data_IF_683124795357
#
_entry.id   IF_683124795357
#
_cell.length_a   1.000
_cell.length_b   1.000
_cell.length_c   1.000
_cell.angle_alpha   90.00
_cell.angle_beta   90.00
_cell.angle_gamma   90.00
#
_symmetry.space_group_name_H-M   'P 1'
#
loop_
_entity.id
_entity.type
_entity.pdbx_description
1 polymer ?
#
# COMPACT_ATOMS: atom_id res chain seq x y z
N UNK A 1 -14.86 6.47 -2.37
CA UNK A 1 -14.61 7.22 -1.70
C UNK A 1 -13.49 7.91 -1.92
N UNK A 2 -13.20 9.42 -1.99
CA UNK A 2 -12.08 10.27 -2.52
C UNK A 2 -10.84 10.19 -2.08
N UNK A 3 -9.48 10.05 -2.29
CA UNK A 3 -8.07 9.91 -1.34
C UNK A 3 -8.02 10.87 -0.76
N UNK A 4 -8.94 12.13 -0.09
CA UNK A 4 -8.78 13.09 0.88
C UNK A 4 -9.69 12.23 1.85
N UNK A 5 -10.79 11.94 1.62
CA UNK A 5 -11.33 11.16 2.79
C UNK A 5 -10.67 10.02 3.30
N UNK A 6 -10.33 9.23 2.75
CA UNK A 6 -9.07 8.21 2.61
C UNK A 6 -8.41 8.47 3.71
N UNK A 7 -7.45 9.40 3.49
CA UNK A 7 -6.48 9.99 4.35
C UNK A 7 -7.26 10.56 5.64
N UNK A 8 -8.07 11.37 5.44
CA UNK A 8 -8.75 11.88 6.94
C UNK A 8 -8.95 10.41 7.83
N UNK A 9 -9.83 9.30 7.29
CA UNK A 9 -10.03 7.92 7.88
C UNK A 9 -8.55 7.60 8.70
N UNK A 10 -7.53 7.72 8.20
CA UNK A 10 -6.14 7.35 8.66
C UNK A 10 -5.53 7.99 9.97
N UNK A 11 -6.05 9.87 9.64
CA UNK A 11 -5.93 10.67 11.01
C UNK A 11 -6.82 9.99 11.89
N UNK A 12 -7.80 10.03 11.51
CA UNK A 12 -9.00 9.93 12.89
C UNK A 12 -9.00 8.48 13.28
N UNK A 13 -8.41 7.37 12.68
CA UNK A 13 -8.50 6.51 13.41
C UNK A 13 -6.78 5.90 13.65
N UNK A 14 -5.96 6.82 14.14
CA UNK A 14 -4.46 6.93 14.24
C UNK A 14 -4.88 7.15 15.87
N UNK A 15 -3.61 6.29 16.72
CA UNK A 15 -3.63 6.59 17.99
C UNK A 15 -3.37 7.41 18.39
N UNK A 16 -4.58 8.14 19.35
CA UNK A 16 -4.74 9.66 19.69
C UNK A 16 -3.64 10.06 21.22
N UNK A 17 -2.74 9.53 20.83
CA UNK A 17 -1.45 9.33 21.50
C UNK A 17 -0.60 10.98 21.39
N UNK A 18 -1.07 12.16 20.91
CA UNK A 18 -0.67 13.53 20.67
C UNK A 18 0.03 13.22 19.46
N UNK A 19 1.03 13.06 19.35
CA UNK A 19 1.81 12.57 18.25
C UNK A 19 1.63 11.66 16.72
N UNK A 20 0.79 10.57 16.73
CA UNK A 20 0.55 9.44 16.04
C UNK A 20 -0.10 10.58 15.00
N UNK A 21 -1.34 10.85 15.22
CA UNK A 21 -2.09 11.04 13.85
C UNK A 21 -0.91 12.58 13.21
N UNK A 22 -0.15 13.05 13.94
CA UNK A 22 0.76 14.19 13.18
C UNK A 22 1.63 13.34 12.23
N UNK A 23 2.16 12.22 12.62
CA UNK A 23 2.91 11.71 11.94
C UNK A 23 2.49 11.25 10.43
N UNK A 24 0.97 10.50 10.75
CA UNK A 24 -0.05 10.21 9.65
C UNK A 24 -0.18 11.06 8.30
N UNK A 25 -0.15 12.19 9.57
CA UNK A 25 -0.61 13.78 8.41
C UNK A 25 0.95 13.86 7.45
N UNK A 26 1.74 14.02 8.71
CA UNK A 26 3.43 14.51 7.87
C UNK A 26 3.64 13.75 6.53
N UNK A 27 3.05 12.16 6.50
CA UNK A 27 2.85 11.32 5.40
C UNK A 27 2.32 11.72 4.26
N UNK A 28 0.76 11.99 4.58
CA UNK A 28 -0.46 12.01 3.74
C UNK A 28 0.38 12.32 2.48
N UNK A 29 0.41 12.88 2.40
CA UNK A 29 1.30 13.80 0.86
C UNK A 29 1.84 12.82 0.18
N UNK A 30 2.23 12.06 0.64
CA UNK A 30 3.08 10.95 -0.06
C UNK A 30 2.70 9.68 -0.64
N UNK A 31 1.63 9.53 0.72
CA UNK A 31 0.64 8.64 0.36
C UNK A 31 -0.39 9.06 -0.90
N UNK A 32 -0.64 10.07 -1.05
CA UNK A 32 -1.93 11.15 -2.09
C UNK A 32 -0.62 10.71 -3.10
N UNK A 33 0.54 10.86 -3.53
CA UNK A 33 1.52 11.08 -4.74
C UNK A 33 1.33 10.01 -5.43
N UNK A 34 1.57 9.09 -4.60
CA UNK A 34 1.53 7.61 -5.29
C UNK A 34 0.49 7.08 -5.55
N UNK A 35 -1.09 7.04 -4.68
CA UNK A 35 -2.26 6.79 -4.84
C UNK A 35 -2.27 7.52 -6.30
N UNK A 36 -2.79 8.56 -6.60
CA UNK A 36 -2.61 9.38 -7.60
C UNK A 36 -1.93 9.14 -9.18
N UNK A 37 -1.32 7.96 -9.23
CA UNK A 37 -0.91 7.30 -10.05
C UNK A 37 -1.33 6.33 -10.89
N UNK A 38 -2.00 5.84 -9.30
CA UNK A 38 -2.72 4.36 -9.47
C UNK A 38 -3.88 5.23 -10.18
N UNK A 39 -4.74 3.67 -11.10
CA UNK A 39 -6.72 4.25 -11.58
C UNK A 39 -7.43 4.00 -10.43
N UNK A 40 -7.34 3.43 -9.81
CA UNK A 40 -8.65 3.01 -8.51
C UNK A 40 -8.24 3.61 -7.02
N UNK A 41 -9.32 3.86 -6.64
CA UNK A 41 -9.28 4.43 -5.21
C UNK A 41 -9.36 3.39 -4.42
N UNK A 42 -9.58 2.57 -4.51
CA UNK A 42 -10.00 0.92 -3.76
C UNK A 42 -9.31 -0.36 -4.78
N UNK A 43 -8.49 -1.33 -4.25
CA UNK A 43 -8.36 -2.75 -4.14
C UNK A 43 -8.42 -3.75 -3.59
N UNK A 44 -9.21 -4.77 -4.03
CA UNK A 44 -9.32 -5.94 -3.31
C UNK A 44 -8.08 -6.77 -2.78
N UNK A 45 -7.59 -7.13 -2.05
CA UNK A 45 -6.57 -8.15 -1.23
C UNK A 45 -7.20 -9.20 -1.51
N UNK A 46 -6.63 -10.49 -1.41
CA UNK A 46 -7.03 -11.84 -0.64
C UNK A 46 -6.26 -11.61 0.80
N UNK A 47 -7.28 -12.09 1.68
CA UNK A 47 -6.94 -12.39 2.74
C UNK A 47 -7.22 -13.58 3.50
N UNK A 48 -6.52 -13.61 4.83
CA UNK A 48 -7.11 -15.04 5.51
C UNK A 48 -8.32 -14.61 6.47
N UNK A 49 -8.63 -15.57 7.50
CA UNK A 49 -9.86 -15.29 8.27
C UNK A 49 -9.24 -14.68 9.70
N UNK A 50 -8.11 -14.46 10.10
CA UNK A 50 -7.51 -13.72 10.45
C UNK A 50 -6.92 -12.29 9.84
N UNK A 51 -7.59 -11.58 8.65
CA UNK A 51 -7.19 -10.79 7.91
C UNK A 51 -5.58 -10.29 7.50
N UNK A 52 -4.87 -11.40 7.70
CA UNK A 52 -3.22 -11.43 6.79
C UNK A 52 -3.68 -11.42 5.58
N UNK A 53 -2.67 -10.46 4.99
CA UNK A 53 -2.88 -10.48 3.36
C UNK A 53 -1.77 -11.54 3.11
N UNK A 54 -2.73 -12.38 1.89
CA UNK A 54 -1.70 -13.35 0.97
C UNK A 54 -0.72 -13.06 0.51
N UNK A 55 0.22 -13.38 1.08
CA UNK A 55 1.79 -13.25 0.31
C UNK A 55 2.01 -14.06 -0.98
N UNK A 56 2.34 -13.84 -1.86
CA UNK A 56 2.74 -14.25 -3.17
C UNK A 56 4.29 -14.64 -2.74
N UNK A 57 5.33 -15.50 -3.26
CA UNK A 57 6.41 -15.73 -3.26
C UNK A 57 7.12 -16.09 -4.52
N UNK A 58 7.92 -15.16 -5.21
CA UNK A 58 8.49 -14.82 -6.61
C UNK A 58 9.85 -15.22 -6.51
N UNK A 59 10.18 -16.73 -7.02
CA UNK A 59 11.55 -16.95 -7.10
C UNK A 59 12.05 -17.46 -8.28
N UNK A 60 13.19 -16.81 -8.90
CA UNK A 60 13.77 -16.67 -10.20
C UNK A 60 14.40 -18.13 -10.10
N UNK A 61 13.97 -18.78 -10.96
CA UNK A 61 14.52 -20.12 -11.67
C UNK A 61 15.77 -20.24 -11.88
N UNK A 62 16.77 -19.12 -12.45
CA UNK A 62 17.36 -19.17 -12.57
C UNK A 62 18.38 -18.57 -11.87
N UNK A 63 18.00 -18.00 -10.29
CA UNK A 63 18.50 -17.43 -9.25
C UNK A 63 17.53 -17.63 -8.07
N UNK A 64 18.01 -19.07 -7.49
CA UNK A 64 16.92 -19.09 -6.36
C UNK A 64 17.54 -18.65 -5.26
N UNK A 65 18.36 -17.76 -4.56
CA UNK A 65 18.65 -16.83 -3.88
C UNK A 65 17.73 -15.46 -3.64
N UNK A 66 17.23 -15.24 -5.06
CA UNK A 66 16.75 -14.20 -5.53
C UNK A 66 14.91 -14.48 -5.28
N UNK A 67 14.51 -14.16 -3.93
CA UNK A 67 13.50 -14.31 -3.71
C UNK A 67 12.32 -13.35 -3.44
N UNK A 68 11.30 -12.88 -3.86
CA UNK A 68 10.82 -11.63 -3.77
C UNK A 68 9.15 -11.59 -3.11
N UNK A 69 9.14 -11.10 -2.17
CA UNK A 69 7.55 -11.18 -1.38
C UNK A 69 7.13 -10.38 -1.72
N UNK A 70 5.25 -10.72 -2.63
CA UNK A 70 4.37 -9.60 -2.82
C UNK A 70 3.26 -9.92 -2.68
N UNK A 71 2.67 -8.77 -2.47
CA UNK A 71 0.57 -9.09 -2.46
C UNK A 71 0.57 -8.13 -3.74
N UNK A 72 -0.73 -8.89 -4.08
CA UNK A 72 -1.76 -8.92 -5.55
C UNK A 72 -3.20 -7.69 -5.32
N UNK A 73 -3.05 -6.65 -5.57
CA UNK A 73 -4.30 -6.05 -4.94
C UNK A 73 -5.07 -5.57 -6.76
N UNK A 74 -5.89 -6.50 -6.69
CA UNK A 74 -7.22 -6.14 -7.92
C UNK A 74 -8.22 -5.38 -8.01
N UNK A 75 -8.71 -4.60 -9.33
CA UNK A 75 -9.24 -4.13 -9.13
C UNK A 75 -11.05 -4.35 -9.08
N UNK A 76 -11.46 -5.83 -9.01
CA UNK A 76 -12.40 -6.19 -8.93
C UNK A 76 -12.44 -7.46 -8.25
N UNK A 77 -13.02 -7.82 -7.47
CA UNK A 77 -13.64 -9.10 -6.63
C UNK A 77 -13.71 -10.22 -7.69
N UNK A 78 -13.99 -10.14 -8.65
CA UNK A 78 -14.06 -11.23 -10.28
C UNK A 78 -12.59 -11.74 -10.27
N UNK A 79 -11.32 -10.06 -10.58
CA UNK A 79 -10.21 -11.04 -10.62
C UNK A 79 -9.58 -11.70 -10.15
N UNK A 80 -9.84 -11.71 -8.44
CA UNK A 80 -9.60 -12.28 -7.93
C UNK A 80 -9.34 -13.88 -7.89
N UNK A 81 -8.69 -14.46 -7.71
CA UNK A 81 -8.37 -15.87 -8.20
C UNK A 81 -8.79 -16.77 -7.13
N UNK A 82 -10.22 -16.69 -6.64
CA UNK A 82 -11.38 -17.30 -5.66
C UNK A 82 -11.29 -18.81 -5.87
N UNK A 83 -11.04 -19.46 -7.19
CA UNK A 83 -11.24 -20.60 -6.97
C UNK A 83 -10.92 -21.21 -8.38
N UNK A 84 -9.98 -22.47 -7.87
CA UNK A 84 -9.74 -23.01 -9.89
C UNK A 84 -8.38 -23.61 -10.11
N UNK A 85 -7.36 -22.86 -9.56
CA UNK A 85 -6.03 -23.33 -10.27
C UNK A 85 -4.69 -23.71 -9.84
N UNK A 86 -5.21 -23.22 -8.24
CA UNK A 86 -3.64 -23.51 -7.30
C UNK A 86 -3.67 -23.40 -6.04
N UNK A 87 -4.72 -24.88 -5.70
CA UNK A 87 -4.74 -25.12 -3.94
C UNK A 87 -5.25 -24.03 -3.45
N UNK A 88 -5.91 -23.00 -3.55
CA UNK A 88 -5.96 -21.94 -2.77
C UNK A 88 -6.92 -22.68 -1.64
N UNK A 89 -6.59 -21.99 -0.14
CA UNK A 89 -7.57 -22.78 0.91
C UNK A 89 -8.86 -21.49 0.89
N UNK A 90 -9.87 -22.39 0.92
CA UNK A 90 -11.42 -22.34 1.26
C UNK A 90 -11.82 -21.04 1.94
N UNK A 91 -10.76 -20.59 2.88
CA UNK A 91 -10.92 -19.85 3.84
C UNK A 91 -10.49 -18.66 3.42
N UNK A 92 -10.06 -18.30 2.17
CA UNK A 92 -9.43 -17.05 1.44
C UNK A 92 -10.41 -16.51 1.26
N UNK A 93 -10.48 -14.65 1.77
CA UNK A 93 -11.66 -13.72 1.21
C UNK A 93 -11.02 -12.76 0.58
N UNK A 94 -11.59 -12.43 -0.67
CA UNK A 94 -11.20 -10.86 -0.74
C UNK A 94 -12.03 -9.56 -0.41
N UNK A 95 -10.68 -8.67 -0.03
CA UNK A 95 -11.34 -8.01 0.69
C UNK A 95 -11.58 -6.18 0.71
N UNK A 96 -12.02 -5.68 0.27
CA UNK A 96 -11.88 -4.09 -0.75
C UNK A 96 -11.23 -3.18 0.38
N UNK A 97 -10.04 -2.57 0.28
CA UNK A 97 -9.56 -1.76 0.75
C UNK A 97 -8.66 -0.28 -0.01
N UNK A 98 -9.09 0.79 1.01
CA UNK A 98 -8.74 1.47 0.41
C UNK A 98 -7.42 1.91 0.01
N UNK A 99 -6.94 2.83 -0.80
CA UNK A 99 -5.31 2.46 -2.06
C UNK A 99 -4.60 3.35 -0.97
N UNK A 100 -5.12 4.37 -0.17
CA UNK A 100 -4.61 4.92 0.98
C UNK A 100 -3.92 4.38 2.02
N UNK A 101 -5.10 2.98 2.78
CA UNK A 101 -4.77 2.09 3.45
C UNK A 101 -3.62 1.04 3.04
N UNK A 102 -3.69 0.91 2.14
CA UNK A 102 -3.22 -0.73 1.57
C UNK A 102 -1.41 0.36 1.39
N UNK A 103 -1.24 1.43 0.76
CA UNK A 103 0.31 1.95 1.06
C UNK A 103 0.78 2.90 2.41
N UNK A 104 -0.05 2.59 3.26
CA UNK A 104 0.21 2.85 4.90
C UNK A 104 0.37 1.98 5.09
N UNK A 105 -0.20 0.69 5.08
CA UNK A 105 0.28 -0.31 5.97
C UNK A 105 1.26 -0.99 4.95
N UNK A 106 1.65 -0.99 3.88
CA UNK A 106 3.05 -1.55 3.00
C UNK A 106 4.43 -0.86 4.02
N UNK A 107 4.12 0.07 4.26
CA UNK A 107 5.52 0.98 5.31
C UNK A 107 5.97 -0.04 6.23
N UNK A 108 4.71 -0.91 6.74
CA UNK A 108 5.25 -1.90 8.44
C UNK A 108 5.76 -3.03 7.91
N UNK A 109 4.70 -3.65 7.21
CA UNK A 109 4.89 -4.96 6.28
C UNK A 109 6.16 -5.68 6.13
N UNK A 110 7.27 -5.81 7.21
CA UNK A 110 8.51 -6.50 6.82
C UNK A 110 8.92 -7.61 6.20
N UNK A 111 7.92 -8.41 6.27
CA UNK A 111 7.88 -9.62 5.29
C UNK A 111 7.55 -9.28 3.63
N UNK A 112 6.87 -7.83 3.28
CA UNK A 112 6.85 -7.57 2.05
C UNK A 112 7.44 -6.69 1.06
N UNK A 113 8.01 -6.89 -0.08
CA UNK A 113 9.11 -6.47 -0.71
C UNK A 113 8.27 -5.20 -1.42
N UNK A 114 6.95 -5.69 -1.72
CA UNK A 114 6.20 -4.91 -2.80
C UNK A 114 4.62 -5.04 -3.06
N UNK A 115 3.95 -4.40 -3.52
CA UNK A 115 2.28 -4.52 -3.93
C UNK A 115 2.42 -4.39 -5.36
N UNK A 116 2.02 -5.53 -6.11
CA UNK A 116 1.34 -5.18 -7.44
C UNK A 116 0.21 -4.67 -7.83
N UNK A 117 -0.46 -4.00 -8.04
CA UNK A 117 -1.53 -3.09 -8.25
C UNK A 117 -1.87 -3.42 -9.66
N UNK A 118 -3.21 -4.34 -10.11
CA UNK A 118 -3.74 -4.59 -11.48
C UNK A 118 -4.35 -3.43 -11.89
N UNK A 119 -4.29 -2.77 -12.94
CA UNK A 119 -5.07 -1.49 -13.36
C UNK A 119 -5.68 -1.51 -14.27
N UNK A 120 -5.76 -2.72 -15.27
CA UNK A 120 -7.22 -3.16 -15.70
C UNK A 120 -7.90 -4.44 -15.38
N UNK A 121 -9.21 -4.39 -15.59
CA UNK A 121 -10.18 -5.63 -14.61
C UNK A 121 -9.60 -6.70 -16.24
N UNK A 122 -9.75 -7.93 -15.19
CA UNK A 122 -9.17 -8.73 -16.35
C UNK A 122 -7.75 -9.11 -17.04
N UNK A 123 -6.64 -8.03 -16.89
CA UNK A 123 -5.54 -7.94 -17.48
C UNK A 123 -4.50 -8.02 -16.27
N UNK A 124 -3.68 -8.99 -16.50
CA UNK A 124 -2.68 -9.29 -15.33
C UNK A 124 -1.05 -8.32 -15.89
N UNK A 125 -1.08 -8.37 -16.53
CA UNK A 125 -0.03 -7.72 -17.62
C UNK A 125 -0.06 -5.95 -17.43
N UNK A 126 -1.02 -5.32 -17.18
CA UNK A 126 -1.13 -4.14 -16.81
C UNK A 126 -1.20 -3.65 -15.32
N UNK A 127 -0.06 -3.47 -14.61
CA UNK A 127 0.26 -3.70 -13.44
C UNK A 127 1.32 -2.22 -13.27
N UNK A 128 0.87 -1.97 -11.96
CA UNK A 128 2.21 -0.89 -11.40
C UNK A 128 2.55 -1.72 -9.84
N UNK A 129 3.81 -2.09 -10.03
CA UNK A 129 4.55 -2.39 -8.76
C UNK A 129 4.75 -1.02 -7.87
N UNK A 130 4.65 -1.23 -6.52
CA UNK A 130 5.14 -0.30 -5.52
C UNK A 130 6.04 -0.98 -4.66
N UNK A 131 7.17 -1.06 -4.33
CA UNK A 131 8.34 -1.47 -3.93
C UNK A 131 8.12 -0.56 -2.22
N UNK A 132 7.89 -1.07 -1.33
CA UNK A 132 8.52 -0.54 -0.01
C UNK A 132 9.34 -0.01 0.52
N UNK A 133 10.75 -0.53 0.32
CA UNK A 133 11.59 0.46 0.01
C UNK A 133 11.58 1.43 -0.25
N UNK A 134 10.72 2.07 -1.68
CA UNK A 134 10.58 3.50 -2.12
C UNK A 134 10.00 4.13 -1.16
N UNK A 135 8.96 3.46 -0.81
CA UNK A 135 7.68 4.38 -0.06
C UNK A 135 8.16 4.78 1.18
N UNK A 136 8.87 3.54 1.61
CA UNK A 136 9.95 4.65 2.93
C UNK A 136 10.69 5.40 2.72
N UNK A 137 11.51 5.25 1.60
CA UNK A 137 12.34 6.51 1.04
C UNK A 137 11.80 7.77 0.67
N UNK A 138 10.67 7.61 0.04
CA UNK A 138 9.66 8.88 -0.09
C UNK A 138 9.11 9.49 1.11
N UNK A 139 8.20 8.72 2.35
CA UNK A 139 8.42 9.23 3.12
C UNK A 139 9.61 9.82 4.20
N UNK A 140 10.88 9.24 4.04
CA UNK A 140 11.68 10.06 5.05
C UNK A 140 12.27 11.38 4.46
N UNK A 141 12.54 11.41 2.88
CA UNK A 141 12.40 12.37 2.31
C UNK A 141 11.49 13.33 2.99
N UNK A 142 10.20 13.26 2.73
CA UNK A 142 9.06 14.19 3.11
C UNK A 142 9.27 14.49 4.59
N UNK A 143 9.55 13.62 5.24
CA UNK A 143 9.31 14.09 7.05
C UNK A 143 11.14 14.60 7.52
N UNK A 144 11.79 15.01 6.37
CA UNK A 144 13.47 15.67 6.51
C UNK A 144 12.65 17.38 5.98
N UNK A 145 12.21 17.25 4.75
CA UNK A 145 11.83 18.81 4.29
C UNK A 145 11.13 19.20 5.07
N UNK A 146 9.63 18.44 5.69
CA UNK A 146 9.18 18.76 6.63
C UNK A 146 9.84 19.76 8.20
N UNK A 147 11.13 18.70 8.26
CA UNK A 147 11.73 19.74 9.64
C UNK A 147 12.78 20.70 8.89
N UNK A 148 13.49 21.23 8.24
CA UNK A 148 13.55 22.26 7.06
C UNK A 148 12.56 23.34 7.38
N UNK A 149 11.44 22.82 6.82
CA UNK A 149 10.94 23.87 6.98
C UNK A 149 10.16 24.61 8.34
N UNK A 150 10.17 24.00 9.27
CA UNK A 150 9.79 24.29 10.56
C UNK A 150 10.75 25.05 10.80
N UNK A 151 11.98 24.80 10.57
CA UNK A 151 13.42 25.66 11.17
C UNK A 151 13.55 26.96 10.62
N UNK A 152 13.04 27.18 9.42
CA UNK A 152 13.28 28.52 8.70
C UNK A 152 12.26 29.81 9.24
N UNK A 153 12.51 30.44 9.79
CA UNK A 153 11.25 31.54 10.31
C UNK A 153 10.97 32.02 9.03
N UNK A 154 9.34 32.28 9.47
CA UNK A 154 8.23 32.88 7.90
C UNK A 154 9.07 34.71 7.93
N UNK A 155 9.67 34.82 8.54
CA UNK A 155 10.13 36.01 8.34
C UNK A 155 11.60 36.38 6.94
N UNK A 156 11.97 35.25 6.17
CA UNK A 156 12.91 34.77 5.36
C UNK A 156 12.82 34.45 3.92
N UNK A 157 11.88 34.71 3.80
CA UNK A 157 11.14 34.24 2.85
C UNK A 157 10.86 35.02 1.56
#
# INVERSE_FOLDING_TARGET
MDLKAQIQLLIDNAPQDGVTPQLVTAIAPVLSAIARKLRHSQYYILQNMEQSWVLTTYRDRANPQLEKRMIYAFPRIQDVPLGSSAGLDPQLIAAPIPVTHILFQLVAMEPVDSIVFFETPGITTDSIEVRRAQVQHLIHQQLQQNRVKKQIPPDLA
#
